data_IF_572722816861
#
_entry.id   IF_572722816861
#
_cell.length_a   1.000
_cell.length_b   1.000
_cell.length_c   1.000
_cell.angle_alpha   90.00
_cell.angle_beta   90.00
_cell.angle_gamma   90.00
#
_symmetry.space_group_name_H-M   'P 1'
#
loop_
_entity.id
_entity.type
_entity.pdbx_description
1 polymer ?
#
# COMPACT_ATOMS: atom_id res chain seq x y z
N UNK A 1 12.19 15.51 16.67
CA UNK A 1 12.32 14.54 15.58
C UNK A 1 10.86 13.67 15.84
N UNK A 2 9.90 13.18 14.66
CA UNK A 2 8.99 12.34 14.95
C UNK A 2 9.29 10.73 14.70
N UNK A 3 9.21 9.72 15.33
CA UNK A 3 9.57 8.75 15.19
C UNK A 3 9.06 8.19 13.86
N UNK A 4 9.84 6.96 13.58
CA UNK A 4 9.67 5.96 12.36
C UNK A 4 8.10 5.52 12.28
N UNK A 5 7.81 4.68 13.48
CA UNK A 5 6.53 4.34 14.03
C UNK A 5 5.24 5.10 13.44
N UNK A 6 5.67 6.77 14.03
CA UNK A 6 4.75 7.57 13.75
C UNK A 6 4.16 7.75 12.51
N UNK A 7 5.47 7.93 11.69
CA UNK A 7 5.39 8.59 10.50
C UNK A 7 4.48 7.60 9.68
N UNK A 8 4.57 6.19 9.97
CA UNK A 8 4.08 4.75 9.21
C UNK A 8 2.82 4.86 9.37
N UNK A 9 2.24 4.75 10.89
CA UNK A 9 0.99 5.05 11.20
C UNK A 9 -0.03 5.94 10.18
N UNK A 10 0.75 6.97 9.90
CA UNK A 10 0.17 7.93 9.45
C UNK A 10 0.17 8.13 7.81
N UNK A 11 1.23 7.57 7.74
CA UNK A 11 0.97 6.91 6.11
C UNK A 11 -0.04 5.50 5.92
N UNK A 12 -0.16 4.69 6.75
CA UNK A 12 -0.98 3.70 6.55
C UNK A 12 -2.53 4.20 6.49
N UNK A 13 -3.00 4.70 7.26
CA UNK A 13 -4.33 5.86 7.36
C UNK A 13 -4.61 6.46 6.41
N UNK A 14 -3.74 7.39 5.95
CA UNK A 14 -3.91 7.99 4.42
C UNK A 14 -3.75 6.93 3.22
N UNK A 15 -3.30 5.77 3.27
CA UNK A 15 -3.21 4.57 2.76
C UNK A 15 -4.99 4.43 2.62
N UNK A 16 -5.18 3.59 3.71
CA UNK A 16 -6.63 3.28 3.90
C UNK A 16 -7.73 4.52 3.17
N UNK A 17 -7.58 5.88 3.88
CA UNK A 17 -8.24 6.81 3.41
C UNK A 17 -8.60 6.63 2.06
N UNK A 18 -7.75 6.38 1.23
CA UNK A 18 -7.19 6.90 -0.34
C UNK A 18 -7.97 5.23 -0.76
N UNK A 19 -7.78 4.39 -0.13
CA UNK A 19 -8.63 3.47 -0.70
C UNK A 19 -10.14 2.83 -0.45
N UNK A 20 -10.58 3.83 0.56
CA UNK A 20 -11.78 3.57 0.99
C UNK A 20 -12.45 4.80 -0.14
N UNK A 21 -11.90 6.25 -0.23
CA UNK A 21 -12.34 6.68 -1.49
C UNK A 21 -12.18 5.97 -2.73
N UNK A 22 -11.50 4.94 -3.31
CA UNK A 22 -11.43 4.29 -4.51
C UNK A 22 -12.50 2.90 -4.08
N UNK A 23 -12.64 2.48 -3.60
CA UNK A 23 -13.66 1.61 -3.82
C UNK A 23 -15.28 1.80 -4.38
N UNK A 24 -15.67 3.13 -4.07
CA UNK A 24 -16.92 3.46 -4.72
C UNK A 24 -16.91 3.29 -6.28
N UNK A 25 -16.18 3.94 -6.96
CA UNK A 25 -15.95 4.10 -7.93
C UNK A 25 -14.78 3.71 -9.07
N UNK A 26 -14.11 3.29 -8.47
CA UNK A 26 -12.88 2.35 -8.90
C UNK A 26 -12.18 3.17 -10.08
N UNK A 27 -12.25 4.80 -10.17
CA UNK A 27 -11.68 5.12 -11.43
C UNK A 27 -9.98 5.26 -11.20
N UNK A 28 -9.26 5.70 -11.96
CA UNK A 28 -8.11 6.04 -12.08
C UNK A 28 -7.06 6.66 -11.40
N UNK A 29 -7.78 7.86 -11.42
CA UNK A 29 -7.30 8.75 -10.83
C UNK A 29 -7.63 8.85 -9.28
N UNK A 30 -8.13 7.80 -8.44
CA UNK A 30 -8.52 7.57 -7.37
C UNK A 30 -7.31 6.52 -6.92
N UNK A 31 -7.05 5.51 -8.18
CA UNK A 31 -6.14 4.83 -7.98
C UNK A 31 -4.67 5.38 -8.00
N UNK A 32 -4.08 6.19 -8.32
CA UNK A 32 -3.39 7.08 -8.31
C UNK A 32 -2.99 7.50 -6.97
N UNK A 33 -4.04 8.16 -6.15
CA UNK A 33 -3.92 8.65 -4.70
C UNK A 33 -3.53 7.27 -4.02
N UNK A 34 -3.92 6.46 -4.36
CA UNK A 34 -3.61 5.14 -3.48
C UNK A 34 -1.86 4.70 -3.71
N UNK A 35 -1.26 4.88 -5.13
CA UNK A 35 -0.02 4.93 -5.22
C UNK A 35 0.83 5.82 -4.67
N UNK A 36 0.40 6.98 -4.36
CA UNK A 36 0.75 7.84 -3.78
C UNK A 36 1.25 7.76 -2.18
N UNK A 37 0.11 7.18 -1.91
CA UNK A 37 0.38 6.78 -0.53
C UNK A 37 0.74 5.35 -0.17
N UNK A 38 0.75 4.35 -0.87
CA UNK A 38 1.53 3.36 -0.76
C UNK A 38 3.13 3.47 -0.81
N UNK A 39 3.50 3.91 -1.86
CA UNK A 39 4.89 4.53 -1.70
C UNK A 39 5.84 5.09 -1.00
N UNK A 40 4.72 5.96 -0.13
CA UNK A 40 5.12 6.76 1.00
C UNK A 40 5.24 5.60 2.42
N UNK A 41 4.03 4.35 2.36
CA UNK A 41 4.07 3.51 3.42
C UNK A 41 5.67 2.32 3.17
N UNK A 42 5.44 1.91 1.67
CA UNK A 42 6.78 1.45 1.28
C UNK A 42 8.13 1.62 1.70
N UNK A 43 8.03 2.87 1.39
CA UNK A 43 9.35 3.55 1.72
C UNK A 43 9.67 3.90 3.51
N UNK A 44 8.79 3.56 4.19
CA UNK A 44 8.57 3.75 5.54
C UNK A 44 8.89 2.57 6.51
N UNK A 45 8.12 1.67 5.28
CA UNK A 45 8.44 -0.13 5.88
C UNK A 45 10.09 -0.58 5.72
N UNK A 46 10.36 0.11 4.76
CA UNK A 46 11.84 -0.28 4.23
C UNK A 46 12.78 0.28 5.41
N UNK A 47 12.23 1.36 6.04
CA UNK A 47 13.28 1.95 7.05
C UNK A 47 13.03 1.24 8.44
N UNK A 48 11.76 1.10 8.68
CA UNK A 48 11.55 0.23 9.95
C UNK A 48 11.71 -0.66 10.07
N UNK A 49 11.77 -1.63 8.68
CA UNK A 49 12.08 -3.16 8.66
C UNK A 49 13.57 -3.38 9.85
N UNK A 50 14.64 -2.34 9.67
CA UNK A 50 16.29 -2.16 10.43
C UNK A 50 15.79 -1.33 11.87
N UNK A 51 14.75 -1.41 12.19
CA UNK A 51 14.19 -0.61 13.47
C UNK A 51 13.44 -1.72 14.23
N UNK A 52 12.46 -2.51 13.65
CA UNK A 52 11.78 -3.52 14.31
C UNK A 52 12.48 -4.66 15.00
N UNK A 53 11.71 -4.88 16.29
CA UNK A 53 11.96 -6.27 16.76
C UNK A 53 11.67 -7.67 15.55
N UNK A 54 12.94 -8.36 15.82
CA UNK A 54 13.30 -9.57 15.04
C UNK A 54 11.45 -10.36 14.70
N UNK A 55 10.53 -10.51 15.48
CA UNK A 55 9.63 -11.09 15.66
C UNK A 55 8.80 -10.35 14.96
N UNK A 56 8.43 -8.95 14.44
CA UNK A 56 7.99 -7.86 13.49
C UNK A 56 8.64 -8.08 11.75
N UNK A 57 9.52 -8.69 11.99
CA UNK A 57 10.23 -8.61 10.62
C UNK A 57 9.43 -9.29 9.19
N UNK A 58 8.70 -10.27 9.75
CA UNK A 58 7.52 -11.78 8.98
C UNK A 58 6.77 -10.03 8.37
N UNK A 59 6.05 -9.81 9.34
CA UNK A 59 4.91 -9.15 8.94
C UNK A 59 5.08 -7.89 8.15
N UNK A 60 6.12 -7.40 8.57
CA UNK A 60 7.05 -6.30 7.44
C UNK A 60 6.70 -6.63 6.09
N UNK A 61 7.87 -7.64 5.68
CA UNK A 61 8.08 -8.64 4.41
C UNK A 61 6.69 -8.74 4.12
N UNK A 62 5.59 -9.48 4.37
CA UNK A 62 4.33 -9.92 4.02
C UNK A 62 3.80 -8.13 3.55
N UNK A 63 4.02 -6.64 4.21
CA UNK A 63 3.34 -6.11 3.94
C UNK A 63 4.32 -5.08 2.30
N UNK A 64 4.80 -5.42 2.56
CA UNK A 64 6.38 -5.14 1.57
C UNK A 64 5.46 -5.76 0.38
N UNK A 65 5.47 -7.15 0.27
CA UNK A 65 5.34 -8.09 -1.11
C UNK A 65 3.47 -8.15 -1.15
N UNK A 66 3.18 -7.32 -0.57
CA UNK A 66 1.47 -6.85 -0.82
C UNK A 66 1.67 -5.96 -1.35
N UNK A 67 2.56 -4.80 -1.28
CA UNK A 67 2.81 -3.64 -1.82
C UNK A 67 3.33 -3.81 -3.70
N UNK A 68 4.05 -4.60 -3.40
CA UNK A 68 4.97 -4.84 -4.52
C UNK A 68 3.95 -5.59 -5.58
N UNK A 69 3.05 -6.29 -5.03
CA UNK A 69 2.68 -6.52 -6.24
C UNK A 69 1.27 -6.13 -6.53
N UNK A 70 0.65 -5.31 -5.72
CA UNK A 70 -0.03 -4.00 -6.15
C UNK A 70 0.12 -2.89 -6.95
N UNK A 71 2.02 -2.90 -7.26
CA UNK A 71 2.42 -1.74 -7.49
C UNK A 71 2.67 -2.35 -9.15
N UNK A 72 2.97 -3.84 -9.07
CA UNK A 72 2.79 -4.27 -10.75
C UNK A 72 1.93 -4.22 -10.89
N UNK A 73 0.47 -4.97 -10.39
CA UNK A 73 -0.77 -4.45 -11.23
C UNK A 73 -0.96 -3.24 -11.18
N UNK A 74 -1.07 -2.30 -10.75
CA UNK A 74 -0.89 -0.69 -11.17
C UNK A 74 -0.15 -0.18 -12.54
N UNK A 75 0.91 -0.60 -12.43
CA UNK A 75 2.02 -0.54 -13.44
C UNK A 75 1.55 -1.07 -14.86
N UNK A 76 0.88 -1.91 -14.84
CA UNK A 76 0.38 -3.29 -16.10
C UNK A 76 -0.50 -2.30 -16.49
N UNK A 77 -1.73 -2.35 -15.48
CA UNK A 77 -2.79 -1.55 -16.14
C UNK A 77 -2.44 -0.18 -16.31
N UNK A 78 -1.53 0.51 -15.77
CA UNK A 78 -1.58 1.85 -15.91
C UNK A 78 -1.09 2.36 -17.59
N UNK A 79 -0.17 1.18 -17.97
CA UNK A 79 0.00 1.19 -19.63
C UNK A 79 -1.11 1.21 -20.57
N UNK A 80 -2.38 1.14 -20.35
CA UNK A 80 -3.19 0.92 -21.40
C UNK A 80 -4.21 1.86 -20.55
N UNK A 81 -4.55 2.55 -19.67
CA UNK A 81 -5.20 3.68 -19.42
C UNK A 81 -4.34 5.11 -19.45
N UNK A 82 -4.60 5.63 -20.18
CA UNK A 82 -4.67 7.50 -20.31
C UNK A 82 -5.77 8.73 -19.41
N UNK A 83 -6.87 7.72 -19.05
CA UNK A 83 -8.14 8.52 -19.02
C UNK A 83 -8.47 8.68 -17.76
N UNK A 84 -8.33 9.75 -16.94
CA UNK A 84 -8.47 9.98 -15.48
C UNK A 84 -9.09 9.21 -15.04
N UNK A 85 -10.21 9.48 -15.31
CA UNK A 85 -11.92 8.64 -14.90
C UNK A 85 -12.41 7.52 -15.54
N UNK A 86 -11.35 7.10 -16.29
CA UNK A 86 -12.09 5.55 -16.71
C UNK A 86 -11.38 4.27 -15.36
N UNK A 87 -12.72 3.67 -15.45
CA UNK A 87 -12.59 2.13 -14.72
C UNK A 87 -11.30 1.46 -14.95
N UNK A 88 -10.51 1.52 -13.19
CA UNK A 88 -9.18 1.30 -13.12
C UNK A 88 -9.58 -0.20 -12.14
N UNK A 89 -9.79 -0.92 -12.32
CA UNK A 89 -9.91 -2.02 -11.35
C UNK A 89 -9.16 -3.48 -11.06
N UNK A 90 -8.75 -3.43 -9.66
CA UNK A 90 -7.34 -4.70 -9.76
C UNK A 90 -7.92 -5.63 -9.52
N UNK A 91 -7.04 -6.85 -10.39
CA UNK A 91 -7.34 -8.34 -9.83
C UNK A 91 -6.32 -9.17 -8.73
N UNK A 92 -6.45 -9.22 -7.45
CA UNK A 92 -5.66 -9.77 -6.97
C UNK A 92 -4.77 -11.38 -7.19
N UNK A 93 -4.06 -11.49 -7.40
CA UNK A 93 -2.42 -12.41 -7.66
C UNK A 93 -2.69 -13.30 -6.55
N UNK A 94 -3.78 -14.88 -7.25
CA UNK A 94 -3.79 -15.95 -6.35
C UNK A 94 -3.30 -15.89 -4.98
N UNK A 95 -1.63 -16.08 -5.30
CA UNK A 95 -0.28 -16.19 -4.61
C UNK A 95 -0.04 -14.89 -3.85
N UNK A 96 -0.43 -14.04 -3.80
CA UNK A 96 -0.12 -12.13 -3.16
C UNK A 96 -0.69 -12.41 -1.84
N UNK A 97 0.22 -12.22 -1.32
CA UNK A 97 -0.10 -11.86 0.27
C UNK A 97 -1.33 -10.66 0.51
N UNK A 98 -1.70 -10.93 1.58
CA UNK A 98 -3.44 -10.48 1.94
C UNK A 98 -3.02 -8.91 2.46
N UNK A 99 -3.32 -8.17 2.85
CA UNK A 99 -3.08 -7.13 3.60
C UNK A 99 -2.78 -7.16 5.00
N UNK A 100 -1.56 -7.10 5.80
CA UNK A 100 -1.80 -7.33 6.95
C UNK A 100 -2.40 -6.82 8.13
N UNK A 101 -3.63 -7.52 8.30
CA UNK A 101 -4.61 -6.67 9.22
C UNK A 101 -4.05 -6.57 10.82
N UNK A 102 -3.20 -7.20 11.29
CA UNK A 102 -2.18 -7.15 12.92
C UNK A 102 -1.17 -5.91 12.32
N UNK A 103 -0.57 -5.38 11.17
CA UNK A 103 0.30 -4.65 11.26
C UNK A 103 0.24 -2.98 11.86
N UNK A 104 -1.18 -2.57 12.59
CA UNK A 104 -0.95 -1.57 13.55
C UNK A 104 -0.95 -2.06 14.85
N UNK A 105 -1.33 -3.39 15.22
CA UNK A 105 -0.76 -3.94 16.43
C UNK A 105 0.59 -4.25 17.36
N UNK A 106 1.87 -3.93 16.10
CA UNK A 106 2.77 -4.15 16.08
C UNK A 106 3.76 -2.55 15.92
N UNK A 107 3.10 -1.86 15.01
CA UNK A 107 4.11 -0.74 14.79
C UNK A 107 3.73 0.58 16.32
#
# INVERSE_FOLDING_TARGET
>A
MQSIKKKLIRAINRSQAAYSLYISDKRYYQALRIKHANEKVYALLEAYLYECDDKDVETIHQYLFHLDDWFNQFNNLQKEQKDLEAEFVFTRYPDSPGFPKTILDII
#
